data_IF_499189501682
#
_entry.id   IF_499189501682
#
_cell.length_a   1.000
_cell.length_b   1.000
_cell.length_c   1.000
_cell.angle_alpha   90.00
_cell.angle_beta   90.00
_cell.angle_gamma   90.00
#
_symmetry.space_group_name_H-M   'P 1'
#
loop_
_entity.id
_entity.type
_entity.pdbx_description
1 polymer ?
#
# COMPACT_ATOMS: atom_id res chain seq x y z
N UNK A 1 51.45 -10.64 40.74
CA UNK A 1 51.07 -11.34 42.34
C UNK A 1 50.62 -10.02 43.19
N UNK A 2 49.89 -10.67 43.78
CA UNK A 2 49.45 -10.26 45.08
C UNK A 2 50.40 -9.42 46.51
N UNK A 3 50.20 -7.90 47.12
CA UNK A 3 50.05 -8.34 47.77
C UNK A 3 49.62 -6.66 48.62
N UNK A 4 48.83 -6.35 49.27
CA UNK A 4 48.09 -4.98 50.34
C UNK A 4 49.24 -4.48 51.16
N UNK A 5 49.09 -3.20 51.16
CA UNK A 5 48.97 -3.02 52.73
C UNK A 5 48.05 -1.66 52.90
N UNK A 6 46.85 -2.00 54.19
CA UNK A 6 46.32 -1.13 55.00
C UNK A 6 47.10 0.22 55.77
N UNK A 7 45.94 1.29 55.81
CA UNK A 7 46.28 2.32 57.42
C UNK A 7 45.47 2.94 57.47
N UNK A 8 44.17 2.70 58.22
CA UNK A 8 43.51 3.57 58.57
C UNK A 8 43.82 5.01 59.78
N UNK A 9 43.39 6.27 59.45
CA UNK A 9 43.66 7.15 61.18
C UNK A 9 42.11 7.78 61.02
N UNK A 10 41.41 7.32 62.93
CA UNK A 10 40.03 8.27 62.96
C UNK A 10 40.37 9.49 63.00
N UNK A 11 39.35 10.43 63.42
CA UNK A 11 38.79 11.02 64.66
C UNK A 11 37.72 12.52 63.93
N UNK A 12 36.84 12.30 64.97
CA UNK A 12 35.52 13.33 65.30
C UNK A 12 36.26 14.06 66.19
N UNK A 13 35.45 14.84 67.06
CA UNK A 13 34.27 16.12 66.20
C UNK A 13 34.07 17.48 66.53
N UNK A 14 32.85 18.27 66.09
CA UNK A 14 32.93 19.10 67.21
C UNK A 14 30.98 19.28 66.91
N UNK A 15 29.87 19.32 67.63
CA UNK A 15 28.41 19.84 67.63
C UNK A 15 28.45 21.55 67.93
N UNK A 16 27.50 22.08 67.85
CA UNK A 16 26.21 21.99 68.61
C UNK A 16 25.53 22.72 68.17
N UNK A 17 23.74 22.64 68.08
CA UNK A 17 22.82 23.60 67.93
C UNK A 17 22.38 25.11 67.16
N UNK A 18 21.32 24.93 66.22
CA UNK A 18 19.69 24.34 66.47
C UNK A 18 19.38 25.78 66.17
N UNK A 19 17.92 26.17 65.31
CA UNK A 19 16.76 26.70 65.78
C UNK A 19 15.88 26.25 65.06
N UNK A 20 14.79 25.94 65.84
CA UNK A 20 13.48 25.06 65.45
C UNK A 20 12.40 26.04 64.80
N UNK A 21 11.39 25.07 64.47
CA UNK A 21 10.01 25.56 64.38
C UNK A 21 9.59 26.86 63.15
N UNK A 22 8.76 25.93 62.21
CA UNK A 22 7.85 27.18 61.47
C UNK A 22 7.26 26.24 60.00
N UNK A 23 6.44 25.52 60.49
CA UNK A 23 5.81 24.46 59.38
C UNK A 23 5.00 24.97 58.55
N UNK A 24 4.69 25.05 57.57
CA UNK A 24 3.07 25.18 56.91
C UNK A 24 3.11 23.75 56.26
N UNK A 25 1.73 23.08 56.19
CA UNK A 25 1.16 22.64 55.24
C UNK A 25 0.20 23.03 54.97
N UNK A 26 -0.75 22.67 53.97
CA UNK A 26 -0.57 23.17 52.27
C UNK A 26 -1.55 23.85 51.67
N UNK A 27 -1.41 24.86 50.82
CA UNK A 27 -2.43 25.09 49.92
C UNK A 27 -2.47 24.83 48.81
N UNK A 28 -3.57 24.31 48.22
CA UNK A 28 -3.66 23.65 47.27
C UNK A 28 -3.75 24.91 46.31
N UNK A 29 -3.75 24.16 45.08
CA UNK A 29 -3.57 24.85 43.81
C UNK A 29 -3.44 26.20 42.99
N UNK A 30 -2.42 26.36 42.07
CA UNK A 30 -2.53 26.91 41.35
C UNK A 30 -1.64 26.40 39.79
N UNK A 31 -2.27 26.64 38.64
CA UNK A 31 -1.91 25.90 37.58
C UNK A 31 -0.63 26.22 36.90
N UNK A 32 0.46 25.13 37.02
CA UNK A 32 1.28 25.31 36.33
C UNK A 32 0.93 24.02 34.87
N UNK A 33 0.29 25.28 34.27
CA UNK A 33 0.51 24.39 32.50
C UNK A 33 1.68 24.55 31.68
N UNK A 34 2.37 22.83 32.35
CA UNK A 34 3.01 22.77 31.00
C UNK A 34 2.63 22.62 29.80
N UNK A 35 2.74 23.78 29.04
CA UNK A 35 3.09 23.53 27.62
C UNK A 35 3.71 22.23 27.37
N UNK A 36 3.13 20.97 26.96
CA UNK A 36 3.83 19.89 26.32
C UNK A 36 3.73 20.40 25.09
N UNK A 37 5.45 20.80 24.75
CA UNK A 37 5.94 21.12 23.43
C UNK A 37 5.29 19.66 22.69
N UNK A 38 4.63 20.25 22.07
CA UNK A 38 4.43 18.57 21.21
C UNK A 38 5.50 17.69 20.58
N UNK A 39 5.74 16.86 21.42
CA UNK A 39 7.34 15.78 20.36
C UNK A 39 6.81 16.23 18.94
N UNK A 40 7.94 16.40 18.59
CA UNK A 40 7.94 16.78 17.10
C UNK A 40 7.29 15.56 16.29
N UNK A 41 5.54 15.45 15.58
CA UNK A 41 5.11 14.33 14.96
C UNK A 41 6.37 13.00 14.39
N UNK A 42 6.13 12.04 15.06
CA UNK A 42 6.85 10.91 14.59
C UNK A 42 6.23 10.58 12.84
N UNK A 43 7.20 11.11 12.41
CA UNK A 43 7.07 10.14 11.25
C UNK A 43 6.44 9.41 10.93
N UNK A 44 4.95 9.27 10.48
CA UNK A 44 4.62 7.86 10.23
C UNK A 44 3.65 7.38 8.59
N UNK A 45 3.81 7.64 7.73
CA UNK A 45 3.36 7.84 6.60
C UNK A 45 2.68 6.72 6.56
N UNK A 46 2.82 5.05 7.21
CA UNK A 46 2.19 4.11 7.21
C UNK A 46 1.38 4.36 8.02
N UNK A 47 0.89 5.15 8.94
CA UNK A 47 -0.03 5.17 10.00
C UNK A 47 -0.98 4.61 9.70
N UNK A 48 -2.23 4.16 10.41
CA UNK A 48 -3.72 4.36 10.38
C UNK A 48 -4.09 5.66 9.91
N UNK A 49 -5.54 5.40 9.41
CA UNK A 49 -6.48 6.99 9.08
C UNK A 49 -7.39 6.39 10.24
N UNK A 50 -8.14 7.48 10.55
CA UNK A 50 -9.30 7.22 11.31
C UNK A 50 -10.32 5.82 10.82
N UNK A 51 -11.05 4.93 11.20
CA UNK A 51 -11.85 4.29 10.13
C UNK A 51 -12.98 5.04 10.55
N UNK A 52 -13.27 4.74 8.92
CA UNK A 52 -15.07 6.08 8.74
C UNK A 52 -16.14 5.28 9.65
N UNK A 53 -16.68 6.05 10.14
CA UNK A 53 -18.15 5.54 10.78
C UNK A 53 -18.43 4.35 10.20
N UNK A 54 -19.13 3.62 11.24
CA UNK A 54 -19.73 1.92 10.80
C UNK A 54 -21.08 2.17 9.91
N UNK A 55 -21.43 1.65 8.54
CA UNK A 55 -22.27 1.92 7.72
C UNK A 55 -22.47 3.13 6.72
N UNK A 56 -21.54 4.13 7.01
CA UNK A 56 -20.84 5.41 5.73
C UNK A 56 -21.08 4.42 4.95
N UNK A 57 -20.15 3.22 4.28
CA UNK A 57 -19.93 2.90 3.32
C UNK A 57 -21.04 1.50 2.59
N UNK A 58 -21.91 1.48 2.16
CA UNK A 58 -22.99 0.29 2.11
C UNK A 58 -22.46 -0.63 0.82
N UNK A 59 -22.26 -1.57 1.12
CA UNK A 59 -22.24 -2.12 -0.03
C UNK A 59 -23.14 -2.01 -1.25
N UNK A 60 -22.69 -2.57 -2.92
CA UNK A 60 -23.37 -2.32 -3.96
C UNK A 60 -24.51 -3.57 -3.59
N UNK A 61 -25.93 -3.37 -4.08
CA UNK A 61 -26.64 -4.79 -4.17
C UNK A 61 -26.28 -5.91 -4.91
N UNK A 62 -25.46 -5.88 -5.91
CA UNK A 62 -25.35 -6.58 -6.44
C UNK A 62 -23.60 -7.25 -5.78
N UNK A 63 -23.13 -6.93 -5.17
CA UNK A 63 -21.82 -7.67 -4.29
C UNK A 63 -21.80 -8.81 -4.18
N UNK A 64 -21.25 -9.69 -4.16
CA UNK A 64 -21.02 -11.02 -3.59
C UNK A 64 -20.81 -10.71 -2.10
N UNK A 65 -21.30 -11.61 -1.13
CA UNK A 65 -21.09 -11.57 0.06
C UNK A 65 -21.00 -12.96 0.37
N UNK A 66 -19.39 -13.73 0.98
CA UNK A 66 -19.82 -14.75 1.73
C UNK A 66 -20.65 -15.10 2.15
N UNK A 67 -21.27 -16.65 1.83
CA UNK A 67 -22.20 -17.30 2.66
C UNK A 67 -23.35 -16.53 3.09
N UNK A 68 -24.33 -15.35 2.05
CA UNK A 68 -24.99 -14.21 1.87
C UNK A 68 -26.09 -15.02 1.12
N UNK A 69 -27.62 -15.38 1.82
CA UNK A 69 -28.76 -16.12 0.99
C UNK A 69 -29.68 -14.57 0.18
N UNK A 70 -28.69 -13.70 0.67
CA UNK A 70 -29.59 -12.41 0.06
C UNK A 70 -28.62 -11.59 -1.23
N UNK A 71 -27.43 -12.11 -1.49
CA UNK A 71 -27.15 -10.90 -2.43
C UNK A 71 -27.06 -11.36 -3.77
N UNK A 72 -27.38 -12.64 -4.40
CA UNK A 72 -28.54 -13.34 -5.21
C UNK A 72 -27.31 -13.90 -6.12
N UNK A 73 -25.74 -14.34 -5.35
CA UNK A 73 -25.18 -15.41 -6.05
C UNK A 73 -25.57 -16.80 -5.73
N UNK A 74 -25.43 -17.83 -6.32
CA UNK A 74 -25.79 -19.26 -5.92
C UNK A 74 -24.11 -19.57 -5.09
N UNK A 75 -24.65 -20.56 -4.31
CA UNK A 75 -23.65 -21.25 -3.18
C UNK A 75 -22.21 -21.80 -3.96
N UNK A 76 -21.10 -21.31 -3.53
CA UNK A 76 -20.05 -21.47 -4.36
C UNK A 76 -18.80 -22.14 -3.02
N UNK A 77 -18.27 -22.78 -3.72
CA UNK A 77 -16.68 -23.28 -2.32
C UNK A 77 -16.24 -21.76 -1.75
N UNK A 78 -16.20 -20.65 -1.96
CA UNK A 78 -15.87 -19.82 -1.03
C UNK A 78 -16.85 -19.20 -0.16
N UNK A 79 -18.16 -19.94 0.24
CA UNK A 79 -18.98 -18.87 0.77
C UNK A 79 -18.78 -19.09 2.80
N UNK A 80 -17.51 -19.68 2.71
CA UNK A 80 -16.49 -20.13 4.17
C UNK A 80 -15.89 -18.85 4.42
N UNK A 81 -15.84 -17.83 3.99
CA UNK A 81 -14.91 -16.75 3.79
C UNK A 81 -13.60 -16.88 3.91
N UNK A 82 -13.25 -18.17 3.19
CA UNK A 82 -11.98 -18.44 3.15
C UNK A 82 -11.67 -18.48 1.00
N UNK A 83 -10.17 -17.85 0.63
CA UNK A 83 -9.89 -18.57 -0.32
C UNK A 83 -9.46 -19.51 -0.72
N UNK A 84 -9.97 -20.34 -1.51
CA UNK A 84 -9.39 -21.69 -1.54
C UNK A 84 -9.01 -22.00 -3.15
N UNK A 85 -7.42 -21.94 -3.10
CA UNK A 85 -6.43 -22.02 -4.21
C UNK A 85 -6.98 -23.01 -5.49
N UNK A 86 -6.74 -22.68 -6.58
CA UNK A 86 -6.99 -23.78 -7.46
C UNK A 86 -5.70 -25.01 -7.63
N UNK A 87 -4.43 -24.05 -7.37
CA UNK A 87 -2.66 -24.80 -7.05
C UNK A 87 -2.53 -24.79 -5.75
N UNK A 88 -2.38 -26.21 -5.57
CA UNK A 88 -1.40 -25.92 -4.30
C UNK A 88 0.01 -25.36 -4.25
N UNK A 89 0.37 -24.70 -5.49
CA UNK A 89 1.34 -23.59 -5.79
C UNK A 89 1.50 -22.89 -6.10
N UNK A 90 1.06 -21.49 -6.08
CA UNK A 90 1.28 -20.26 -6.38
C UNK A 90 2.35 -19.36 -6.28
N UNK A 91 2.93 -19.44 -8.06
CA UNK A 91 3.87 -18.59 -8.05
C UNK A 91 4.03 -16.99 -7.82
N UNK A 92 3.04 -16.78 -7.71
CA UNK A 92 3.14 -15.14 -7.35
C UNK A 92 3.30 -14.76 -6.32
N UNK A 93 3.40 -15.96 -5.06
CA UNK A 93 3.75 -15.79 -4.04
C UNK A 93 5.12 -15.06 -3.25
N UNK A 94 6.29 -15.75 -4.08
CA UNK A 94 7.33 -15.56 -4.24
C UNK A 94 8.01 -13.91 -4.52
N UNK A 95 7.01 -13.11 -5.58
CA UNK A 95 7.28 -12.08 -5.85
C UNK A 95 6.68 -11.10 -4.26
N UNK A 96 5.68 -11.61 -4.02
CA UNK A 96 5.28 -10.84 -2.77
C UNK A 96 6.38 -10.69 -1.66
N UNK A 97 6.81 -11.64 -1.41
CA UNK A 97 7.99 -12.20 -0.73
C UNK A 97 9.45 -11.30 -0.85
N UNK A 98 9.58 -10.99 -2.61
CA UNK A 98 10.68 -10.37 -2.27
C UNK A 98 10.15 -8.53 -2.44
N UNK A 99 8.97 -8.55 -2.70
CA UNK A 99 8.14 -6.94 -2.55
C UNK A 99 9.11 -7.07 -0.44
N UNK A 100 8.36 -7.93 -0.19
CA UNK A 100 8.80 -8.00 1.29
C UNK A 100 9.74 -7.61 2.23
N UNK A 101 11.15 -8.61 1.00
CA UNK A 101 12.78 -8.57 1.54
C UNK A 101 12.95 -6.71 1.18
N UNK A 102 12.44 -6.58 -0.25
CA UNK A 102 12.89 -5.37 -0.67
C UNK A 102 12.48 -3.88 0.86
N UNK A 103 11.09 -4.38 0.85
CA UNK A 103 10.77 -3.63 1.84
C UNK A 103 11.55 -2.97 2.88
N UNK A 104 11.80 -4.41 3.69
CA UNK A 104 13.13 -4.25 4.75
C UNK A 104 14.22 -4.16 4.21
N UNK A 105 15.35 -3.57 3.50
CA UNK A 105 15.89 -3.61 3.38
C UNK A 105 16.12 -1.72 2.96
N UNK A 106 15.11 -1.70 2.39
CA UNK A 106 15.08 0.06 1.96
C UNK A 106 14.08 0.74 3.12
N UNK A 107 13.94 0.04 4.17
CA UNK A 107 13.16 0.92 5.18
C UNK A 107 11.85 1.25 4.67
N UNK A 108 11.06 0.73 3.65
CA UNK A 108 9.93 1.86 3.62
C UNK A 108 9.16 2.19 5.27
N UNK A 109 8.71 3.09 4.80
CA UNK A 109 7.77 3.82 5.46
C UNK A 109 8.78 4.93 6.53
N UNK A 110 10.14 4.92 6.07
CA UNK A 110 10.86 6.00 6.19
C UNK A 110 11.30 5.88 8.12
N UNK A 111 11.43 4.59 8.67
CA UNK A 111 12.30 4.35 9.88
C UNK A 111 13.58 5.00 10.12
N UNK A 112 14.19 4.35 8.91
CA UNK A 112 15.78 5.03 9.15
C UNK A 112 15.93 5.17 6.99
N UNK A 113 16.97 5.78 7.37
CA UNK A 113 17.68 6.46 5.79
C UNK A 113 18.88 5.03 5.01
N UNK A 114 17.91 4.56 4.51
CA UNK A 114 19.27 3.65 3.63
C UNK A 114 20.02 3.99 2.89
N UNK A 115 21.07 2.93 2.81
CA UNK A 115 22.68 3.34 2.20
C UNK A 115 22.38 3.34 0.87
N UNK A 116 23.34 3.77 0.45
CA UNK A 116 23.33 2.91 -1.23
C UNK A 116 23.53 1.44 -1.57
N UNK A 117 24.45 0.97 -0.38
CA UNK A 117 24.00 -0.46 -0.72
C UNK A 117 23.30 -1.14 -0.61
N UNK A 118 22.18 -0.90 0.19
CA UNK A 118 20.77 -1.45 0.67
C UNK A 118 20.03 -0.90 -0.63
N UNK A 119 19.97 -0.22 -1.78
CA UNK A 119 20.04 0.12 -3.02
C UNK A 119 19.86 -0.77 -3.94
N UNK A 120 21.24 -1.41 -3.92
CA UNK A 120 22.05 -2.49 -4.57
C UNK A 120 21.69 -3.72 -4.62
N UNK A 121 21.41 -3.85 -3.44
CA UNK A 121 21.07 -5.60 -2.71
C UNK A 121 19.15 -5.45 -2.96
N UNK A 122 18.51 -4.36 -3.23
CA UNK A 122 17.32 -4.53 -3.30
C UNK A 122 17.39 -4.80 -4.50
N UNK A 123 17.92 -4.16 -5.65
CA UNK A 123 18.02 -4.43 -6.99
C UNK A 123 18.51 -5.67 -7.85
N UNK A 124 18.94 -6.32 -7.16
CA UNK A 124 19.22 -7.48 -7.17
C UNK A 124 17.78 -8.36 -7.05
N UNK A 125 17.62 -8.27 -5.66
CA UNK A 125 16.45 -9.06 -5.55
C UNK A 125 14.87 -8.46 -6.60
N UNK A 126 15.20 -7.73 -6.91
CA UNK A 126 14.06 -7.20 -7.80
C UNK A 126 13.90 -8.02 -9.39
N UNK A 127 15.96 -7.93 -9.63
CA UNK A 127 15.97 -8.35 -10.36
C UNK A 127 16.29 -9.82 -11.00
N UNK A 128 15.79 -10.55 -9.92
CA UNK A 128 16.07 -12.08 -10.41
C UNK A 128 15.29 -12.71 -11.60
N UNK A 129 15.80 -14.05 -11.67
CA UNK A 129 15.08 -14.72 -12.71
C UNK A 129 13.83 -14.96 -12.29
N UNK A 130 12.78 -15.42 -12.85
CA UNK A 130 11.32 -14.87 -13.06
C UNK A 130 10.52 -13.88 -11.60
N UNK A 131 11.27 -13.22 -11.14
CA UNK A 131 11.09 -12.30 -10.37
C UNK A 131 10.23 -11.07 -10.40
N UNK A 132 9.92 -10.31 -9.78
CA UNK A 132 9.20 -8.72 -10.32
C UNK A 132 9.86 -8.38 -11.50
N UNK A 133 11.20 -7.96 -11.58
CA UNK A 133 11.55 -6.97 -12.97
C UNK A 133 10.83 -8.07 -14.04
N UNK A 134 11.08 -9.24 -13.85
CA UNK A 134 10.35 -9.98 -15.31
C UNK A 134 9.00 -9.34 -15.39
N UNK A 135 8.45 -9.48 -14.44
CA UNK A 135 6.34 -9.09 -15.03
C UNK A 135 6.84 -7.74 -15.43
N UNK A 136 7.09 -6.58 -14.49
CA UNK A 136 7.18 -5.52 -14.84
C UNK A 136 7.41 -5.23 -15.85
N UNK A 137 8.53 -5.57 -16.73
CA UNK A 137 8.67 -5.30 -18.52
C UNK A 137 7.79 -5.30 -19.00
N UNK A 138 6.41 -6.21 -18.96
CA UNK A 138 5.98 -6.51 -19.55
C UNK A 138 4.58 -6.02 -19.50
N UNK A 139 4.09 -5.56 -17.85
CA UNK A 139 3.07 -5.48 -17.30
C UNK A 139 1.88 -4.61 -18.13
N UNK A 140 0.72 -4.89 -18.58
CA UNK A 140 -0.50 -4.31 -18.80
C UNK A 140 -1.33 -4.00 -18.44
N UNK A 141 -2.46 -2.96 -18.11
CA UNK A 141 -3.02 -2.14 -17.50
C UNK A 141 -4.54 -2.53 -18.02
N UNK A 142 -5.31 -3.79 -18.17
CA UNK A 142 -6.90 -4.00 -18.63
C UNK A 142 -7.69 -3.40 -18.62
N UNK A 143 -7.31 -1.77 -17.77
CA UNK A 143 -8.44 -1.24 -17.21
C UNK A 143 -8.39 -0.24 -19.05
N UNK A 144 -7.13 -0.36 -19.55
CA UNK A 144 -7.40 0.00 -21.32
C UNK A 144 -7.64 -1.01 -22.18
N UNK A 145 -8.64 -0.73 -23.28
CA UNK A 145 -8.36 -0.90 -24.83
C UNK A 145 -7.11 -1.87 -24.85
N UNK A 146 -7.15 -3.18 -25.41
CA UNK A 146 -5.85 -3.72 -25.96
C UNK A 146 -5.39 -3.62 -26.83
N UNK A 147 -4.40 -3.44 -27.07
CA UNK A 147 -3.20 -2.89 -27.97
C UNK A 147 -2.82 -3.90 -29.50
N UNK A 148 -2.88 -3.57 -30.25
CA UNK A 148 -2.99 -4.65 -31.65
C UNK A 148 -1.58 -6.01 -31.17
N UNK A 149 -0.70 -5.53 -30.68
CA UNK A 149 0.20 -6.94 -29.68
C UNK A 149 0.29 -6.17 -28.27
N UNK A 150 1.24 -7.48 -27.95
CA UNK A 150 1.25 -7.77 -26.41
C UNK A 150 2.16 -6.58 -26.32
N UNK A 151 2.40 -5.92 -24.98
CA UNK A 151 3.15 -4.76 -24.55
C UNK A 151 5.05 -5.35 -24.60
N UNK A 152 5.27 -6.92 -24.51
CA UNK A 152 6.57 -7.59 -24.53
C UNK A 152 7.12 -7.96 -25.81
N UNK A 153 6.22 -7.54 -27.04
CA UNK A 153 6.12 -8.29 -28.00
C UNK A 153 6.60 -6.27 -29.03
N UNK A 154 6.61 -5.39 -28.26
CA UNK A 154 6.73 -4.18 -28.70
C UNK A 154 7.69 -3.11 -28.74
N UNK A 155 8.40 -2.61 -29.69
CA UNK A 155 9.37 -1.82 -29.82
C UNK A 155 9.40 -0.38 -29.07
N UNK A 156 10.25 0.29 -28.68
CA UNK A 156 9.93 1.25 -27.73
C UNK A 156 8.73 2.52 -28.43
N UNK A 157 8.60 2.84 -29.20
CA UNK A 157 7.84 3.84 -30.10
C UNK A 157 6.55 3.11 -29.96
N UNK A 158 5.93 1.74 -30.01
CA UNK A 158 5.01 1.12 -30.01
C UNK A 158 4.63 1.30 -28.15
N UNK A 159 5.21 1.12 -27.36
CA UNK A 159 5.37 1.07 -26.25
C UNK A 159 4.71 2.33 -25.47
N UNK A 160 5.39 3.49 -26.09
CA UNK A 160 5.08 5.03 -25.94
C UNK A 160 3.63 5.30 -26.76
N UNK A 161 3.22 4.65 -27.89
CA UNK A 161 2.19 5.08 -28.20
C UNK A 161 1.21 4.49 -27.35
N UNK A 162 1.66 3.43 -26.86
CA UNK A 162 0.87 2.81 -25.86
C UNK A 162 0.62 2.30 -24.52
N UNK A 163 1.35 3.76 -24.13
CA UNK A 163 1.77 3.97 -22.29
C UNK A 163 0.78 3.64 -21.07
N UNK A 164 -0.28 3.81 -21.83
CA UNK A 164 -1.77 3.54 -20.48
C UNK A 164 -1.69 2.01 -20.65
N UNK A 165 -1.49 1.36 -22.01
CA UNK A 165 -2.18 -0.42 -21.49
C UNK A 165 -0.69 -1.07 -21.39
N UNK A 166 0.16 -0.30 -21.70
CA UNK A 166 1.56 -0.77 -21.39
C UNK A 166 2.76 -0.61 -20.49
N UNK A 167 1.52 -0.18 -19.26
CA UNK A 167 2.01 0.64 -17.79
C UNK A 167 3.58 0.07 -17.40
N UNK A 168 3.71 -1.11 -17.19
CA UNK A 168 5.07 -1.64 -17.17
C UNK A 168 6.34 -1.25 -17.16
N UNK A 169 6.52 -1.52 -18.59
CA UNK A 169 7.22 -1.22 -19.19
C UNK A 169 7.52 0.34 -19.78
N UNK A 170 6.15 0.98 -19.94
CA UNK A 170 6.25 2.77 -20.30
C UNK A 170 6.34 3.59 -19.39
N UNK A 171 5.75 3.47 -17.62
CA UNK A 171 5.87 3.71 -16.70
C UNK A 171 6.51 4.05 -15.44
N UNK A 172 6.48 2.03 -15.10
CA UNK A 172 6.40 1.64 -13.95
C UNK A 172 8.00 1.46 -13.82
N UNK A 173 8.62 0.80 -14.94
CA UNK A 173 9.91 0.78 -15.28
C UNK A 173 10.72 2.04 -14.95
N UNK A 174 10.53 2.50 -15.70
CA UNK A 174 11.49 3.92 -15.77
C UNK A 174 11.41 4.81 -14.19
N UNK A 175 10.62 4.95 -13.79
CA UNK A 175 10.51 5.13 -11.93
C UNK A 175 11.39 4.07 -11.14
N UNK A 176 11.23 2.55 -11.74
CA UNK A 176 12.06 2.04 -10.58
C UNK A 176 13.80 1.81 -11.46
N UNK A 177 13.82 1.81 -12.53
CA UNK A 177 15.37 2.07 -13.07
C UNK A 177 16.32 3.39 -12.13
N UNK A 178 15.46 4.07 -12.69
CA UNK A 178 15.91 5.73 -12.10
C UNK A 178 15.94 5.61 -10.80
N UNK A 179 14.54 5.10 -10.22
CA UNK A 179 14.89 5.05 -8.51
C UNK A 179 16.14 4.56 -7.80
N UNK A 180 16.51 3.02 -8.26
CA UNK A 180 17.52 2.63 -8.15
C UNK A 180 18.60 3.22 -8.02
N UNK A 181 18.83 3.69 -9.05
CA UNK A 181 20.25 4.43 -9.64
C UNK A 181 20.55 5.00 -9.15
N UNK A 182 19.64 6.13 -8.77
CA UNK A 182 20.22 7.75 -7.90
C UNK A 182 20.61 6.95 -5.94
N UNK A 183 19.54 6.10 -5.66
CA UNK A 183 19.19 5.56 -4.41
C UNK A 183 20.87 4.96 -3.71
N UNK A 184 21.14 3.82 -4.86
CA UNK A 184 22.53 3.80 -4.95
C UNK A 184 23.68 4.61 -5.11
N UNK A 185 23.47 5.43 -5.73
CA UNK A 185 24.45 6.95 -5.78
C UNK A 185 24.15 7.65 -4.33
N UNK A 186 23.48 7.58 -3.28
CA UNK A 186 23.25 8.39 -2.43
C UNK A 186 22.12 9.36 -2.45
N UNK A 187 22.05 9.55 -3.51
CA UNK A 187 20.91 11.01 -4.01
C UNK A 187 19.37 10.23 -3.73
N UNK A 188 19.27 11.61 -2.79
CA UNK A 188 17.47 11.69 -2.20
C UNK A 188 16.88 9.82 -1.53
N UNK A 189 17.68 8.98 -0.51
CA UNK A 189 17.75 7.59 -0.21
C UNK A 189 16.15 7.16 -0.27
N UNK A 190 15.63 8.41 0.67
CA UNK A 190 14.59 8.69 0.99
C UNK A 190 13.13 8.71 0.31
N UNK A 191 13.48 9.72 -0.48
CA UNK A 191 12.67 9.55 -1.58
C UNK A 191 12.37 8.56 -2.77
N UNK A 192 13.80 7.94 -3.35
CA UNK A 192 14.04 7.18 -4.10
C UNK A 192 13.45 6.00 -3.39
N UNK A 193 13.87 5.26 -2.00
CA UNK A 193 12.77 4.04 -1.36
C UNK A 193 11.08 4.84 -1.61
N UNK A 194 10.69 5.57 -1.33
CA UNK A 194 9.40 5.83 -1.47
C UNK A 194 8.79 5.70 -3.24
N UNK A 195 9.80 6.25 -3.86
CA UNK A 195 9.21 5.92 -5.38
C UNK A 195 9.62 4.83 -5.72
N UNK A 196 10.43 3.76 -5.22
CA UNK A 196 10.23 2.66 -5.75
C UNK A 196 9.24 1.49 -4.90
N UNK A 197 8.96 1.81 -3.72
CA UNK A 197 7.56 1.35 -2.53
C UNK A 197 6.42 1.65 -3.63
N UNK A 198 6.12 2.87 -4.04
CA UNK A 198 5.17 3.44 -4.70
C UNK A 198 4.87 2.68 -6.50
N UNK A 199 5.39 2.39 -6.72
CA UNK A 199 6.21 2.06 -8.14
C UNK A 199 5.74 0.29 -7.77
N UNK A 200 5.82 -0.47 -7.19
CA UNK A 200 5.66 -1.47 -6.62
C UNK A 200 4.71 -1.92 -6.30
N UNK A 201 3.55 -1.04 -5.54
CA UNK A 201 2.45 -1.04 -5.14
C UNK A 201 1.40 -0.68 -6.31
N UNK A 202 2.14 -0.03 -7.02
CA UNK A 202 1.01 0.61 -8.32
C UNK A 202 1.12 -1.03 -9.38
N UNK A 203 2.22 -1.69 -8.94
CA UNK A 203 2.45 -3.02 -10.01
C UNK A 203 1.86 -4.00 -9.17
N UNK A 204 1.90 -3.89 -8.37
CA UNK A 204 1.23 -5.25 -7.36
C UNK A 204 -1.13 -4.85 -7.46
N UNK A 205 -1.28 -3.30 -7.42
CA UNK A 205 -2.54 -3.33 -8.16
C UNK A 205 -2.97 -3.85 -9.37
N UNK A 206 -2.42 -2.99 -10.54
CA UNK A 206 -3.05 -3.53 -12.02
C UNK A 206 -2.62 -5.18 -11.61
N UNK A 207 -1.54 -5.60 -11.19
CA UNK A 207 -1.35 -7.49 -11.64
C UNK A 207 -2.81 -7.53 -10.96
N UNK A 208 -3.01 -7.35 -10.10
CA UNK A 208 -4.19 -8.24 -9.34
C UNK A 208 -5.59 -8.00 -10.25
N UNK A 209 -5.76 -6.86 -10.56
CA UNK A 209 -6.87 -6.62 -11.96
C UNK A 209 -6.72 -7.29 -13.03
N UNK A 210 -5.31 -7.27 -13.59
CA UNK A 210 -5.03 -7.96 -14.81
C UNK A 210 -5.31 -9.56 -14.71
N UNK A 211 -4.82 -10.01 -13.62
CA UNK A 211 -4.86 -11.69 -13.07
C UNK A 211 -6.35 -12.06 -12.71
N UNK A 212 -6.95 -11.45 -12.38
CA UNK A 212 -8.32 -11.35 -12.34
C UNK A 212 -9.40 -11.19 -13.72
N UNK A 213 -8.40 -10.86 -14.62
CA UNK A 213 -8.93 -10.95 -15.87
C UNK A 213 -8.73 -11.66 -16.72
N UNK A 214 -7.30 -12.22 -16.78
CA UNK A 214 -7.01 -13.52 -17.56
C UNK A 214 -7.50 -14.76 -16.72
N UNK A 215 -7.66 -14.65 -15.33
CA UNK A 215 -8.06 -15.49 -14.51
C UNK A 215 -9.16 -16.19 -15.68
N UNK A 216 -10.46 -16.01 -16.50
CA UNK A 216 -11.28 -16.51 -17.36
C UNK A 216 -10.53 -17.47 -18.02
N UNK A 217 -9.67 -17.63 -18.80
CA UNK A 217 -8.76 -18.26 -19.84
C UNK A 217 -7.80 -19.39 -18.59
N UNK A 218 -7.32 -18.76 -17.95
CA UNK A 218 -6.11 -19.70 -17.15
C UNK A 218 -6.87 -19.73 -15.46
N UNK A 219 -7.19 -20.40 -14.68
CA UNK A 219 -7.48 -20.52 -13.53
C UNK A 219 -6.32 -20.32 -12.28
N UNK A 220 -4.94 -20.83 -12.82
CA UNK A 220 -3.98 -20.59 -12.32
C UNK A 220 -3.96 -19.00 -11.91
N UNK A 221 -4.33 -18.19 -13.26
CA UNK A 221 -3.86 -16.69 -12.32
C UNK A 221 -5.37 -16.10 -11.54
N UNK A 222 -5.99 -16.74 -10.73
CA UNK A 222 -7.01 -16.13 -9.65
C UNK A 222 -6.20 -16.52 -8.21
N UNK A 223 -5.42 -17.33 -8.50
CA UNK A 223 -4.22 -17.82 -7.23
C UNK A 223 -3.65 -16.63 -7.23
N UNK A 224 -2.93 -16.58 -8.55
CA UNK A 224 -2.18 -15.60 -8.78
C UNK A 224 -2.82 -13.53 -8.40
N UNK A 225 -4.07 -13.73 -8.75
CA UNK A 225 -4.53 -11.92 -8.16
C UNK A 225 -4.73 -11.89 -6.50
N UNK A 226 -5.16 -13.50 -6.09
CA UNK A 226 -5.48 -13.56 -4.69
C UNK A 226 -3.63 -13.37 -4.10
N UNK A 227 -2.96 -13.52 -4.48
CA UNK A 227 -1.56 -13.84 -3.68
C UNK A 227 -0.86 -12.34 -4.32
N UNK A 228 -1.29 -12.19 -5.38
CA UNK A 228 -1.00 -10.46 -5.51
C UNK A 228 -1.58 -9.32 -4.56
N UNK A 229 -2.47 -9.30 -4.28
CA UNK A 229 -3.18 -8.33 -3.16
C UNK A 229 -2.81 -8.86 -2.17
N UNK A 230 -3.00 -10.06 -1.51
CA UNK A 230 -3.23 -10.59 -0.04
C UNK A 230 -1.87 -11.18 0.35
N UNK A 231 -0.99 -11.22 -0.55
CA UNK A 231 0.46 -12.06 -0.14
C UNK A 231 0.18 -14.04 0.03
N UNK A 232 -0.72 -14.00 -0.04
CA UNK A 232 -1.19 -15.46 0.37
C UNK A 232 -2.17 -15.52 1.29
N UNK A 233 -2.37 -14.41 2.63
CA UNK A 233 -2.62 -14.42 3.51
C UNK A 233 -4.24 -13.99 3.66
N UNK A 234 -4.71 -14.94 4.58
CA UNK A 234 -6.17 -15.08 5.05
C UNK A 234 -6.63 -13.77 5.62
N UNK A 235 -7.71 -13.03 5.31
CA UNK A 235 -8.62 -12.19 5.66
C UNK A 235 -8.15 -11.42 6.82
N UNK A 236 -7.67 -11.57 7.95
CA UNK A 236 -7.41 -11.36 9.01
C UNK A 236 -6.05 -11.03 9.09
N UNK A 237 -5.26 -11.80 8.21
CA UNK A 237 -3.73 -10.98 7.74
C UNK A 237 -3.72 -10.55 6.94
N UNK A 238 -2.33 -9.52 6.64
CA UNK A 238 -2.20 -9.12 5.34
C UNK A 238 -0.48 -8.73 5.26
N UNK A 239 -0.16 -8.95 3.98
CA UNK A 239 0.83 -8.94 3.54
C UNK A 239 1.09 -8.11 2.06
N UNK A 240 2.13 -7.60 1.63
CA UNK A 240 2.31 -7.18 0.35
C UNK A 240 1.33 -5.87 0.21
N UNK A 241 0.80 -5.33 -0.80
CA UNK A 241 -0.71 -4.68 -1.25
C UNK A 241 -1.43 -4.15 -0.22
N UNK A 242 -2.26 -5.92 0.83
CA UNK A 242 -3.32 -5.70 1.53
C UNK A 242 -2.93 -5.32 2.91
N UNK A 243 -1.75 -5.22 3.06
CA UNK A 243 -1.27 -4.37 4.77
C UNK A 243 -1.32 -2.59 4.66
N UNK A 244 -1.04 -2.51 3.27
CA UNK A 244 -0.96 -1.21 3.09
C UNK A 244 -2.60 -0.36 3.67
N UNK A 245 -3.37 -1.52 2.77
CA UNK A 245 -5.18 -0.85 2.42
C UNK A 245 -5.33 -1.20 3.99
N UNK A 246 -5.31 -2.49 4.38
CA UNK A 246 -5.64 -3.03 5.39
C UNK A 246 -5.38 -2.03 6.80
N UNK A 247 -4.00 -1.78 7.01
CA UNK A 247 -3.34 -0.75 8.16
C UNK A 247 -4.55 0.29 8.20
N UNK A 248 -4.80 1.29 6.54
CA UNK A 248 -5.63 2.92 7.01
C UNK A 248 -7.09 2.16 7.02
N UNK A 249 -7.80 1.23 6.26
CA UNK A 249 -8.88 0.87 5.69
C UNK A 249 -9.17 -0.61 6.22
N UNK A 250 -9.81 -1.03 7.14
CA UNK A 250 -9.97 -2.19 7.21
C UNK A 250 -11.17 -2.89 6.28
N UNK A 251 -12.36 -1.93 6.41
CA UNK A 251 -13.56 -1.96 5.52
C UNK A 251 -12.64 -1.99 3.83
N UNK A 252 -12.09 -1.16 3.46
CA UNK A 252 -11.88 -1.25 1.80
C UNK A 252 -10.53 -2.70 1.62
N UNK A 253 -10.32 -2.73 2.92
CA UNK A 253 -9.33 -4.42 2.91
C UNK A 253 -10.46 -5.95 2.84
N UNK A 254 -11.81 -5.64 3.63
CA UNK A 254 -12.51 -6.34 3.89
C UNK A 254 -13.08 -6.59 2.51
N UNK A 255 -13.59 -5.63 1.47
CA UNK A 255 -14.25 -5.23 0.12
C UNK A 255 -13.55 -5.87 -0.53
N UNK A 256 -12.13 -4.90 -0.79
CA UNK A 256 -11.26 -5.95 -1.78
C UNK A 256 -11.26 -7.75 -1.56
N UNK A 257 -11.19 -8.21 -0.39
CA UNK A 257 -11.29 -9.67 -0.26
C UNK A 257 -12.36 -10.55 -0.32
N UNK A 258 -14.03 -9.53 -0.38
CA UNK A 258 -14.64 -9.81 -0.38
C UNK A 258 -14.60 -9.96 -2.56
N UNK A 259 -14.30 -9.23 -3.21
CA UNK A 259 -13.94 -9.21 -4.64
C UNK A 259 -12.86 -10.19 -5.25
N UNK A 260 -11.99 -10.53 -4.10
CA UNK A 260 -10.98 -11.87 -4.43
C UNK A 260 -12.30 -13.15 -3.94
N UNK A 261 -13.00 -13.38 -3.59
CA UNK A 261 -13.93 -14.56 -3.19
C UNK A 261 -15.09 -14.32 -4.32
N UNK A 262 -15.53 -13.42 -4.21
CA UNK A 262 -16.30 -12.99 -5.59
C UNK A 262 -16.14 -13.63 -7.21
N UNK A 263 -14.56 -13.18 -7.30
CA UNK A 263 -13.89 -13.73 -8.69
C UNK A 263 -14.05 -15.14 -8.35
N UNK A 264 -13.33 -15.91 -7.82
CA UNK A 264 -13.04 -16.99 -7.03
C UNK A 264 -14.54 -17.93 -7.29
N UNK A 265 -15.70 -17.56 -7.03
CA UNK A 265 -16.50 -18.00 -6.66
C UNK A 265 -17.42 -18.13 -8.26
N UNK A 266 -17.50 -17.16 -8.58
CA UNK A 266 -17.81 -17.10 -10.29
C UNK A 266 -16.96 -17.98 -11.14
N UNK A 267 -15.69 -18.17 -11.13
CA UNK A 267 -14.79 -19.70 -11.41
C UNK A 267 -15.75 -20.65 -11.30
N UNK A 268 -15.85 -20.75 -9.82
CA UNK A 268 -16.17 -21.95 -9.39
C UNK A 268 -17.23 -22.41 -10.14
N UNK A 269 -18.38 -21.46 -9.99
CA UNK A 269 -19.52 -21.69 -10.74
C UNK A 269 -19.80 -21.82 -12.02
N UNK A 270 -19.04 -21.35 -12.80
CA UNK A 270 -18.91 -21.16 -14.29
C UNK A 270 -18.28 -22.13 -14.70
N UNK A 271 -16.72 -22.55 -15.07
CA UNK A 271 -16.08 -23.50 -15.34
C UNK A 271 -14.26 -23.64 -14.33
N UNK A 272 -14.60 -24.36 -13.55
CA UNK A 272 -13.12 -24.32 -12.56
C UNK A 272 -11.90 -25.06 -13.18
N UNK A 273 -11.88 -25.62 -14.07
CA UNK A 273 -11.19 -26.52 -14.95
C UNK A 273 -10.93 -26.23 -16.15
N UNK A 274 -11.50 -25.47 -16.67
CA UNK A 274 -11.73 -25.04 -18.21
C UNK A 274 -11.48 -23.09 -18.65
N UNK A 275 -12.15 -22.89 -19.82
CA UNK A 275 -12.42 -21.46 -20.03
C UNK A 275 -13.27 -21.07 -19.85
N UNK A 276 -14.05 -20.17 -18.68
CA UNK A 276 -15.05 -19.50 -18.37
C UNK A 276 -15.65 -19.00 -19.37
N UNK A 277 -17.46 -18.71 -19.65
CA UNK A 277 -18.07 -18.40 -20.12
C UNK A 277 -18.86 -17.25 -20.15
N UNK A 278 -19.15 -17.48 -18.69
CA UNK A 278 -20.42 -16.36 -17.56
C UNK A 278 -19.32 -14.98 -17.64
N UNK A 279 -19.42 -14.09 -18.62
CA UNK A 279 -18.57 -12.78 -18.50
C UNK A 279 -19.40 -12.00 -18.22
N UNK A 280 -20.91 -11.85 -17.79
CA UNK A 280 -21.43 -11.18 -16.73
C UNK A 280 -20.90 -11.07 -15.58
N UNK A 281 -20.98 -12.49 -14.52
CA UNK A 281 -20.88 -12.94 -13.39
C UNK A 281 -19.49 -12.21 -13.44
N UNK A 282 -18.91 -12.55 -14.56
CA UNK A 282 -17.15 -11.91 -13.90
C UNK A 282 -16.78 -10.81 -13.97
N UNK A 283 -17.64 -10.14 -14.86
CA UNK A 283 -17.59 -8.29 -15.22
C UNK A 283 -18.50 -7.73 -14.03
N UNK A 284 -19.37 -8.58 -13.35
CA UNK A 284 -19.84 -8.03 -11.67
C UNK A 284 -18.83 -8.19 -10.46
N UNK A 285 -18.35 -9.67 -10.62
CA UNK A 285 -16.95 -9.71 -9.48
C UNK A 285 -16.02 -8.74 -9.51
N UNK A 286 -15.24 -8.94 -11.17
CA UNK A 286 -14.30 -7.88 -11.46
C UNK A 286 -14.40 -6.66 -10.92
N UNK A 287 -15.63 -5.92 -11.46
CA UNK A 287 -16.21 -4.61 -10.76
C UNK A 287 -15.95 -4.43 -9.06
N UNK A 288 -16.63 -5.42 -8.40
CA UNK A 288 -17.02 -5.44 -7.01
C UNK A 288 -15.21 -5.17 -6.36
N UNK A 289 -14.47 -6.00 -7.40
CA UNK A 289 -12.94 -6.52 -6.72
C UNK A 289 -11.95 -4.50 -6.97
N UNK A 290 -12.29 -4.34 -8.53
CA UNK A 290 -11.62 -2.95 -9.04
C UNK A 290 -11.76 -1.78 -7.95
N UNK A 291 -13.34 -1.42 -7.77
CA UNK A 291 -13.87 -0.65 -7.00
C UNK A 291 -13.51 -0.78 -5.89
N UNK A 292 -12.97 -1.83 -4.76
CA UNK A 292 -11.94 -1.91 -3.41
C UNK A 292 -11.22 -1.39 -3.77
N UNK A 293 -10.00 -2.16 -4.54
CA UNK A 293 -8.84 -1.86 -4.82
C UNK A 293 -8.01 0.09 -5.29
N UNK A 294 -9.28 0.27 -6.18
CA UNK A 294 -8.93 1.98 -6.26
C UNK A 294 -9.30 2.43 -4.77
N UNK A 295 -10.64 2.43 -3.73
CA UNK A 295 -10.29 2.69 -2.71
C UNK A 295 -9.55 2.45 -1.77
N UNK A 296 -8.65 1.15 -1.61
CA UNK A 296 -7.16 0.86 -1.59
C UNK A 296 -5.96 1.52 -1.47
N UNK A 297 -5.88 1.91 -3.07
CA UNK A 297 -5.04 3.02 -3.17
C UNK A 297 -5.07 4.57 -2.97
N UNK A 298 -6.38 4.80 -2.83
CA UNK A 298 -6.80 5.91 -2.70
C UNK A 298 -6.83 6.66 -1.31
N UNK A 299 -6.83 5.50 0.10
CA UNK A 299 -6.59 5.62 1.37
C UNK A 299 -4.92 5.75 1.17
N UNK A 300 -4.10 5.03 0.59
CA UNK A 300 -2.48 5.27 0.88
C UNK A 300 -2.07 6.45 0.24
N UNK A 301 -2.66 7.25 -0.82
CA UNK A 301 -2.67 8.48 -1.44
C UNK A 301 -3.12 9.34 -0.25
N UNK A 302 -4.26 9.29 0.81
CA UNK A 302 -4.73 10.05 1.01
C UNK A 302 -3.94 10.51 3.02
N UNK A 303 -3.80 9.21 3.32
CA UNK A 303 -2.45 9.15 3.78
C UNK A 303 -1.30 9.47 3.17
N UNK A 304 -0.20 9.49 3.66
CA UNK A 304 0.83 10.08 2.59
C UNK A 304 1.12 11.88 2.77
N UNK A 305 -0.49 12.00 2.11
CA UNK A 305 -0.83 13.46 1.60
C UNK A 305 -0.91 14.10 2.83
N UNK A 306 -1.35 13.44 3.97
CA UNK A 306 -1.35 14.07 5.15
C UNK A 306 -0.01 14.07 6.16
N UNK A 307 0.73 12.85 6.00
CA UNK A 307 2.14 13.05 6.04
C UNK A 307 3.05 13.60 5.34
N UNK A 308 2.65 14.51 4.09
CA UNK A 308 3.47 14.70 3.07
C UNK A 308 4.97 15.83 3.01
N UNK A 309 5.04 15.82 4.71
CA UNK A 309 6.04 16.87 5.03
C UNK A 309 7.04 15.48 5.23
N UNK A 310 6.62 14.53 5.87
CA UNK A 310 7.52 13.16 6.15
C UNK A 310 8.84 12.95 4.86
N UNK A 311 9.86 12.42 5.30
CA UNK A 311 10.38 11.71 4.22
C UNK A 311 10.15 10.74 3.34
N UNK A 312 10.41 10.94 1.54
CA UNK A 312 9.45 10.73 0.47
C UNK A 312 8.57 10.35 0.55
N UNK A 313 7.51 11.06 1.36
CA UNK A 313 6.06 10.38 1.00
C UNK A 313 5.07 11.63 0.75
N UNK A 314 5.78 12.43 -0.29
CA UNK A 314 5.21 13.12 -1.20
C UNK A 314 5.50 12.31 -2.77
N UNK A 315 6.74 11.71 -2.55
CA UNK A 315 6.81 10.95 -3.92
C UNK A 315 6.41 9.65 -3.95
N UNK A 316 5.67 9.31 -2.92
CA UNK A 316 4.95 8.14 -3.18
C UNK A 316 3.49 8.54 -3.40
N UNK A 317 2.84 9.79 -2.91
CA UNK A 317 1.70 10.37 -3.89
C UNK A 317 1.71 10.50 -4.65
N UNK A 318 2.90 11.01 -5.69
CA UNK A 318 3.15 11.60 -7.32
C UNK A 318 2.71 10.32 -7.54
N UNK A 319 3.54 9.34 -7.31
CA UNK A 319 3.85 8.12 -7.80
C UNK A 319 2.05 7.75 -8.47
N UNK A 320 1.55 7.04 -7.04
CA UNK A 320 0.09 6.29 -6.41
C UNK A 320 -0.64 7.12 -6.90
N UNK A 321 -0.90 8.50 -7.14
CA UNK A 321 -2.19 9.62 -7.21
C UNK A 321 -2.16 9.66 -8.89
N UNK A 322 -1.06 9.53 -9.39
CA UNK A 322 -1.67 9.62 -10.84
C UNK A 322 -2.51 8.03 -11.39
N UNK A 323 -1.80 6.80 -10.85
CA UNK A 323 -2.68 5.82 -10.80
C UNK A 323 -4.17 5.99 -11.00
N UNK A 324 -4.30 6.53 -9.98
CA UNK A 324 -5.98 7.56 -9.95
C UNK A 324 -6.88 7.82 -10.56
N UNK A 325 -5.84 8.50 -11.61
CA UNK A 325 -6.43 9.60 -12.37
C UNK A 325 -7.46 9.17 -13.58
N UNK A 326 -7.48 8.06 -13.99
CA UNK A 326 -8.59 7.63 -14.83
C UNK A 326 -9.64 7.19 -14.24
N UNK A 327 -9.48 6.90 -12.98
CA UNK A 327 -10.94 6.12 -12.66
C UNK A 327 -11.65 7.37 -12.15
N UNK A 328 -10.72 8.46 -11.44
CA UNK A 328 -11.08 10.00 -11.32
C UNK A 328 -11.62 10.44 -12.38
N UNK A 329 -11.40 10.74 -13.44
CA UNK A 329 -11.60 11.47 -14.80
C UNK A 329 -12.85 10.60 -15.24
N UNK A 330 -12.73 9.53 -14.75
CA UNK A 330 -14.29 8.51 -15.26
C UNK A 330 -15.66 9.31 -14.52
N UNK A 331 -14.97 9.73 -13.10
CA UNK A 331 -16.60 9.62 -12.07
C UNK A 331 -16.39 10.77 -12.13
N UNK A 332 -15.88 12.04 -12.37
CA UNK A 332 -15.65 13.47 -12.21
C UNK A 332 -14.50 14.32 -12.48
N UNK A 333 -14.63 14.56 -13.66
CA UNK A 333 -13.71 15.08 -14.54
C UNK A 333 -12.59 16.14 -14.21
N UNK A 334 -14.02 17.26 -13.15
CA UNK A 334 -13.39 18.64 -12.82
C UNK A 334 -13.03 18.38 -11.32
N UNK A 335 -13.35 17.26 -10.18
CA UNK A 335 -12.79 16.76 -9.37
C UNK A 335 -10.79 15.90 -9.99
N UNK A 336 -11.25 15.14 -10.95
CA UNK A 336 -9.70 14.45 -11.46
C UNK A 336 -9.02 16.07 -11.73
N UNK A 337 -9.32 17.26 -12.15
CA UNK A 337 -8.54 17.86 -12.60
C UNK A 337 -7.61 18.60 -11.28
N UNK A 338 -8.33 19.15 -10.69
CA UNK A 338 -8.13 19.48 -9.25
C UNK A 338 -6.95 18.31 -8.72
N UNK A 339 -6.96 16.81 -8.67
CA UNK A 339 -6.30 16.49 -8.49
C UNK A 339 -5.23 15.93 -9.27
N UNK A 340 -5.14 16.41 -10.10
CA UNK A 340 -4.13 16.71 -11.30
C UNK A 340 -3.49 17.81 -10.89
N UNK A 341 -3.64 18.72 -10.97
CA UNK A 341 -3.23 19.85 -10.55
C UNK A 341 -2.00 20.19 -9.02
N UNK A 342 -2.97 19.35 -8.18
CA UNK A 342 -2.42 18.73 -7.05
C UNK A 342 -0.86 18.52 -7.23
N UNK A 343 -1.30 17.52 -8.12
CA UNK A 343 -0.08 16.12 -7.90
C UNK A 343 1.14 16.34 -9.26
N UNK A 344 0.72 17.86 -9.61
CA UNK A 344 1.95 18.53 -10.62
C UNK A 344 3.15 18.58 -9.89
N UNK A 345 2.29 19.23 -8.37
CA UNK A 345 3.38 20.12 -8.28
C UNK A 345 4.63 19.60 -7.28
N UNK A 346 5.80 19.61 -7.58
CA UNK A 346 7.36 19.09 -7.20
C UNK A 346 7.53 19.08 -5.75
N UNK A 347 7.09 19.63 -5.20
CA UNK A 347 7.29 20.01 -3.79
C UNK A 347 5.88 19.88 -2.76
N UNK A 348 6.12 19.28 -2.24
CA UNK A 348 5.08 19.15 -0.78
C UNK A 348 4.37 20.95 -0.57
N UNK A 349 5.22 21.57 -0.07
CA UNK A 349 4.55 22.60 0.26
C UNK A 349 3.83 23.78 -0.76
N UNK A 350 3.95 23.53 -1.95
CA UNK A 350 3.25 24.26 -2.91
C UNK A 350 1.78 23.37 -3.17
N UNK A 351 1.52 22.23 -2.32
CA UNK A 351 0.34 21.74 -2.48
C UNK A 351 -1.02 22.16 -1.19
N UNK A 352 -1.90 22.83 -2.04
CA UNK A 352 -3.06 22.62 -1.43
C UNK A 352 -3.97 21.03 -0.79
N UNK A 353 -2.99 21.06 0.23
CA UNK A 353 -3.44 19.60 1.35
C UNK A 353 -4.86 19.63 1.37
N UNK A 354 -6.44 19.95 1.76
CA UNK A 354 -7.47 20.70 1.85
C UNK A 354 -8.32 20.25 0.30
N UNK A 355 -7.69 20.84 -0.74
CA UNK A 355 -8.10 20.84 -2.19
C UNK A 355 -7.90 19.07 -2.73
N UNK A 356 -6.56 18.98 -2.04
CA UNK A 356 -5.80 17.55 -2.81
C UNK A 356 -6.92 16.53 -2.07
N UNK A 357 -7.05 16.50 -0.52
CA UNK A 357 -7.80 15.55 0.37
C UNK A 357 -9.47 15.71 0.19
N UNK A 358 -9.71 16.61 0.00
CA UNK A 358 -11.10 16.86 -0.57
C UNK A 358 -12.05 16.05 -1.78
N UNK A 359 -10.19 16.31 -2.90
CA UNK A 359 -11.01 15.76 -4.05
C UNK A 359 -10.90 14.07 -3.86
N UNK A 360 -9.86 13.48 -3.20
CA UNK A 360 -9.43 11.94 -3.15
C UNK A 360 -10.85 11.63 -2.55
N UNK A 361 -11.55 12.46 -0.97
CA UNK A 361 -12.80 11.87 -0.43
C UNK A 361 -13.88 11.37 -1.45
N UNK A 362 -13.84 12.80 -2.64
CA UNK A 362 -15.27 13.27 -2.91
C UNK A 362 -14.99 12.01 -4.34
N UNK A 363 -13.68 11.71 -4.74
CA UNK A 363 -13.77 11.01 -6.11
C UNK A 363 -13.89 9.72 -5.73
N UNK A 364 -12.96 9.33 -4.16
CA UNK A 364 -13.23 7.32 -4.15
C UNK A 364 -14.00 7.66 -2.61
N UNK A 365 -15.06 7.84 -2.05
CA UNK A 365 -16.02 7.53 -1.09
C UNK A 365 -15.91 6.46 -0.36
N UNK A 366 -16.37 5.45 -1.01
CA UNK A 366 -16.33 3.96 -0.44
C UNK A 366 -15.77 2.87 -1.68
N UNK A 367 -15.41 2.12 -1.42
CA UNK A 367 -14.72 0.79 -1.85
C UNK A 367 -16.00 0.10 -2.41
#
# INVERSE_FOLDING_TARGET
MRVSLVCAWLLLPMGIVGCEAGDPTPSSALDATDGDAASPASCAPDRAIAPAPAGSCPRDPTDFVPGSETDGWPACVVDDGLYHPFSASVASLTRVEAFERIASILRFGGDSVPTGADFVEARAIYSADEGIGSRVVRREDEHYPPAAKACRDMNPDEIAANADRCVGPAKILPILTRAFADGANGVDPLGNAARIEAALLWFFYVSAHKEATTCASKAADCDSMWAKYSGGEPRTSAKGLSRYVRARSPTAHDRAYDGLLAVRCWRDLDNPSGVAADLATRDRARTQLDRALLRGLAVIVRQRSLERACGGAWQGVRVLGAVLDRAATARDAAKAAVLRAELAKTTPDGVDQAKLLGALDALFPCP
#
